data_IF_239215465161
#
_entry.id   IF_239215465161
#
_cell.length_a   1.000
_cell.length_b   1.000
_cell.length_c   1.000
_cell.angle_alpha   90.00
_cell.angle_beta   90.00
_cell.angle_gamma   90.00
#
_symmetry.space_group_name_H-M   'P 1'
#
loop_
_entity.id
_entity.type
_entity.pdbx_description
1 polymer ?
#
# COMPACT_ATOMS: atom_id res chain seq x y z
N UNK A 1 41.20 2.57 -67.20
CA UNK A 1 40.18 3.11 -66.43
C UNK A 1 39.26 2.64 -65.39
N UNK A 2 39.78 2.44 -64.48
CA UNK A 2 39.47 1.84 -63.40
C UNK A 2 38.69 2.89 -62.66
N UNK A 3 37.73 2.09 -62.64
CA UNK A 3 36.30 2.66 -61.63
C UNK A 3 36.78 2.42 -60.36
N UNK A 4 36.24 3.31 -59.21
CA UNK A 4 36.45 3.03 -57.09
C UNK A 4 35.10 3.39 -57.18
N UNK A 5 34.46 2.46 -57.17
CA UNK A 5 33.54 2.40 -55.81
C UNK A 5 33.89 2.87 -54.41
N UNK A 6 33.38 3.76 -54.17
CA UNK A 6 33.06 4.37 -53.00
C UNK A 6 31.98 3.95 -52.05
N UNK A 7 32.31 3.00 -50.79
CA UNK A 7 31.22 2.55 -50.12
C UNK A 7 30.76 3.30 -49.17
N UNK A 8 30.09 3.85 -48.95
CA UNK A 8 29.63 5.31 -47.65
C UNK A 8 28.86 4.20 -47.06
N UNK A 9 29.52 3.66 -46.10
CA UNK A 9 28.86 3.19 -44.66
C UNK A 9 28.48 4.43 -43.77
N UNK A 10 27.44 4.57 -43.62
CA UNK A 10 26.41 5.36 -43.01
C UNK A 10 26.01 4.55 -41.67
N UNK A 11 26.99 4.57 -40.57
CA UNK A 11 26.25 4.00 -38.89
C UNK A 11 25.57 4.97 -38.25
N UNK A 12 24.34 4.22 -38.62
CA UNK A 12 23.48 4.45 -37.82
C UNK A 12 23.30 4.26 -36.17
N UNK A 13 23.79 5.08 -35.79
CA UNK A 13 23.79 5.25 -34.05
C UNK A 13 22.18 4.96 -33.77
N UNK A 14 21.46 4.03 -34.00
CA UNK A 14 20.79 3.52 -33.08
C UNK A 14 20.76 4.20 -31.88
N UNK A 15 20.49 5.41 -31.11
CA UNK A 15 20.51 5.83 -29.66
C UNK A 15 18.77 5.11 -29.35
N UNK A 16 18.48 4.23 -28.90
CA UNK A 16 17.61 3.50 -27.74
C UNK A 16 17.51 5.16 -27.26
N UNK A 17 16.21 6.01 -27.54
CA UNK A 17 15.82 6.81 -26.48
C UNK A 17 14.75 5.86 -25.59
N UNK A 18 15.59 5.48 -24.63
CA UNK A 18 14.46 4.95 -23.03
C UNK A 18 13.31 6.08 -23.13
N UNK A 19 12.29 5.35 -23.41
CA UNK A 19 11.38 6.49 -23.43
C UNK A 19 11.23 6.93 -21.25
N UNK A 20 11.91 7.84 -21.37
CA UNK A 20 11.40 7.81 -19.54
C UNK A 20 10.23 8.11 -19.58
N UNK A 21 9.25 7.17 -18.82
CA UNK A 21 8.28 7.63 -18.43
C UNK A 21 8.32 9.11 -17.18
N UNK A 22 7.51 10.02 -17.88
CA UNK A 22 7.66 11.14 -16.64
C UNK A 22 6.76 10.93 -15.75
N UNK A 23 6.95 11.32 -14.49
CA UNK A 23 6.10 11.84 -13.25
C UNK A 23 5.03 11.85 -13.80
N UNK A 24 4.73 12.19 -14.92
CA UNK A 24 3.09 13.01 -15.50
C UNK A 24 2.54 11.28 -15.98
N UNK A 25 3.40 10.22 -16.25
CA UNK A 25 2.19 9.24 -16.38
C UNK A 25 1.53 8.28 -14.62
N UNK A 26 1.88 8.99 -14.24
CA UNK A 26 1.54 8.73 -12.94
C UNK A 26 0.26 9.17 -12.05
N UNK A 27 0.75 10.45 -12.13
CA UNK A 27 -0.73 11.56 -12.32
C UNK A 27 -1.82 11.68 -13.14
N UNK A 28 -1.46 11.15 -14.84
CA UNK A 28 -2.29 11.00 -15.52
C UNK A 28 -3.33 9.71 -15.39
N UNK A 29 -2.94 8.62 -14.39
CA UNK A 29 -4.17 7.63 -13.95
C UNK A 29 -5.51 7.95 -13.32
N UNK A 30 -6.62 7.28 -13.08
CA UNK A 30 -7.41 7.68 -12.04
C UNK A 30 -7.15 7.42 -10.88
N UNK A 31 -7.13 8.13 -9.82
CA UNK A 31 -6.29 7.59 -8.60
C UNK A 31 -7.49 6.64 -8.03
N UNK A 32 -6.24 5.79 -7.65
CA UNK A 32 -6.52 4.69 -6.75
C UNK A 32 -7.22 4.50 -5.53
N UNK A 33 -8.89 3.81 -5.12
CA UNK A 33 -9.07 3.97 -4.40
C UNK A 33 -9.42 2.30 -3.35
N UNK A 34 -8.90 2.58 -2.43
CA UNK A 34 -8.86 1.04 -1.86
C UNK A 34 -8.98 1.23 -0.53
N UNK A 35 -8.29 -0.29 0.11
CA UNK A 35 -8.20 -0.76 1.51
C UNK A 35 -6.48 -1.32 1.60
N UNK A 36 -6.39 -0.76 3.04
CA UNK A 36 -5.33 -1.71 3.63
C UNK A 36 -5.63 -3.13 3.92
N UNK A 37 -5.46 -4.06 3.01
CA UNK A 37 -5.68 -6.25 3.96
C UNK A 37 -4.62 -6.80 4.27
N UNK A 38 -4.30 -7.91 5.20
CA UNK A 38 -3.27 -8.49 5.18
C UNK A 38 -3.81 -10.13 4.99
N UNK A 39 -2.68 -11.00 4.50
CA UNK A 39 -3.43 -12.04 4.80
C UNK A 39 -3.45 -13.14 5.75
N UNK A 40 -3.67 -14.60 5.71
CA UNK A 40 -4.32 -15.14 6.93
C UNK A 40 -3.22 -15.41 7.12
N UNK A 41 -1.70 -15.94 6.49
CA UNK A 41 -0.37 -16.34 6.91
C UNK A 41 0.60 -15.18 7.28
N UNK A 42 0.42 -14.14 6.32
CA UNK A 42 2.05 -12.92 5.82
C UNK A 42 1.22 -12.48 7.54
N UNK A 43 -0.18 -12.49 7.92
CA UNK A 43 0.01 -11.92 9.73
C UNK A 43 0.67 -13.44 10.57
N UNK A 44 1.70 -12.27 11.44
CA UNK A 44 2.46 -13.34 12.12
C UNK A 44 1.87 -14.04 13.41
N UNK A 45 0.89 -13.93 13.69
CA UNK A 45 0.08 -14.19 14.56
C UNK A 45 -1.16 -14.29 15.30
N UNK A 46 -1.61 -14.94 14.20
CA UNK A 46 -3.46 -14.45 14.15
C UNK A 46 -3.83 -14.51 15.58
N UNK A 47 -3.44 -15.84 16.03
CA UNK A 47 -3.52 -16.56 17.85
C UNK A 47 -3.10 -15.48 18.34
N UNK A 48 -1.96 -14.61 18.41
CA UNK A 48 -1.55 -13.74 19.21
C UNK A 48 -2.90 -11.99 19.75
N UNK A 49 -3.36 -11.98 18.55
CA UNK A 49 -4.38 -10.96 18.92
C UNK A 49 -5.93 -11.52 19.42
N UNK A 50 -6.34 -12.98 19.84
CA UNK A 50 -7.05 -12.69 19.57
C UNK A 50 -8.01 -13.09 18.51
N UNK A 51 -7.53 -13.00 17.49
CA UNK A 51 -8.16 -13.35 16.04
C UNK A 51 -8.81 -14.67 15.82
N UNK A 52 -9.88 -14.85 15.57
CA UNK A 52 -10.23 -16.52 14.68
C UNK A 52 -9.44 -16.27 13.74
N UNK A 53 -9.48 -18.12 13.54
CA UNK A 53 -8.72 -18.22 12.53
C UNK A 53 -9.18 -18.05 10.90
N UNK A 54 -8.71 -17.26 10.20
CA UNK A 54 -9.55 -16.96 8.83
C UNK A 54 -10.13 -17.86 8.41
N UNK A 55 -11.14 -17.63 7.43
CA UNK A 55 -11.91 -18.87 6.73
C UNK A 55 -11.51 -19.48 5.86
N UNK A 56 -11.03 -20.49 5.22
CA UNK A 56 -10.55 -21.07 3.62
C UNK A 56 -10.29 -20.23 3.01
N UNK A 57 -11.13 -19.30 2.46
CA UNK A 57 -11.07 -18.53 0.73
C UNK A 57 -11.11 -17.66 1.46
N UNK A 58 -10.36 -16.77 2.22
CA UNK A 58 -10.50 -15.80 3.15
C UNK A 58 -9.81 -14.79 1.58
N UNK A 59 -8.95 -14.77 1.31
CA UNK A 59 -8.61 -14.25 0.12
C UNK A 59 -9.44 -13.90 -0.74
N UNK A 60 -9.72 -15.10 -1.76
CA UNK A 60 -10.68 -15.14 -2.37
C UNK A 60 -12.06 -13.98 -2.31
N UNK A 61 -12.48 -14.49 -0.89
CA UNK A 61 -13.70 -14.08 -0.63
C UNK A 61 -13.80 -12.06 -0.32
N UNK A 62 -12.33 -12.00 -0.21
CA UNK A 62 -11.97 -10.72 0.41
C UNK A 62 -11.93 -10.01 -1.24
N UNK A 63 -11.38 -10.38 -2.07
CA UNK A 63 -11.09 -9.74 -3.03
C UNK A 63 -12.20 -9.61 -3.54
N UNK A 64 -13.15 -10.57 -3.96
CA UNK A 64 -14.63 -10.54 -4.55
C UNK A 64 -15.28 -9.12 -3.85
N UNK A 65 -15.75 -9.10 -2.95
CA UNK A 65 -16.21 -8.38 -1.88
C UNK A 65 -15.69 -6.94 -1.89
N UNK A 66 -14.47 -6.58 -1.99
CA UNK A 66 -13.39 -5.54 -2.28
C UNK A 66 -13.93 -4.77 -3.64
N UNK A 67 -13.67 -5.69 -4.44
CA UNK A 67 -14.38 -5.39 -6.20
C UNK A 67 -15.69 -4.91 -5.99
N UNK A 68 -16.50 -5.78 -5.53
CA UNK A 68 -18.30 -5.71 -5.51
C UNK A 68 -18.17 -4.25 -5.29
N UNK A 69 -17.48 -3.99 -3.71
CA UNK A 69 -17.68 -2.40 -3.60
C UNK A 69 -17.39 -1.52 -3.79
N UNK A 70 -16.84 -1.20 -5.46
CA UNK A 70 -16.27 -0.67 -6.31
C UNK A 70 -14.75 -0.12 -5.64
N UNK A 71 -14.08 -0.79 -5.36
CA UNK A 71 -13.04 -0.48 -4.78
C UNK A 71 -12.14 -1.32 -5.83
N UNK A 72 -10.98 -0.23 -6.14
CA UNK A 72 -9.62 -0.73 -7.15
C UNK A 72 -8.47 -1.30 -7.11
N UNK A 73 -8.55 -1.33 -5.72
CA UNK A 73 -6.76 -1.33 -4.59
C UNK A 73 -7.03 -1.83 -3.81
N UNK A 74 -5.87 -2.67 -3.36
CA UNK A 74 -5.42 -3.27 -1.91
C UNK A 74 -3.95 -2.99 -1.53
N UNK A 75 -3.68 -2.23 -0.83
CA UNK A 75 -2.68 -2.54 0.06
C UNK A 75 -2.43 -3.41 0.71
N UNK A 76 -1.94 -4.54 0.22
CA UNK A 76 -1.51 -5.92 0.82
C UNK A 76 -0.17 -5.71 1.59
N UNK A 77 -0.43 -5.57 2.77
CA UNK A 77 0.41 -5.67 4.34
C UNK A 77 1.10 -7.26 4.55
N UNK A 78 2.36 -7.08 4.42
CA UNK A 78 3.15 -8.67 4.76
C UNK A 78 4.35 -8.19 5.94
N UNK A 79 5.05 -8.96 6.11
CA UNK A 79 6.02 -8.80 7.15
C UNK A 79 7.19 -9.73 7.28
N UNK A 80 8.55 -8.84 6.69
CA UNK A 80 9.43 -9.98 7.21
C UNK A 80 9.98 -10.88 7.56
N UNK A 81 9.67 -10.95 9.12
CA UNK A 81 10.20 -12.15 10.16
C UNK A 81 8.31 -13.16 9.79
N UNK A 82 7.58 -13.20 8.92
CA UNK A 82 6.72 -13.95 8.53
C UNK A 82 7.73 -14.84 7.05
N UNK A 83 7.50 -14.35 6.50
CA UNK A 83 8.71 -14.79 5.33
C UNK A 83 10.18 -15.47 6.04
N UNK A 84 10.69 -15.35 6.87
CA UNK A 84 11.89 -15.94 7.73
C UNK A 84 10.81 -16.90 8.04
N UNK A 85 9.78 -16.99 8.86
CA UNK A 85 9.69 -18.37 9.26
C UNK A 85 9.67 -19.28 8.66
N UNK A 86 8.55 -19.41 7.35
CA UNK A 86 8.25 -19.86 6.50
C UNK A 86 8.31 -19.14 4.83
N UNK A 87 8.92 -19.41 4.52
CA UNK A 87 9.05 -18.49 3.05
C UNK A 87 8.60 -19.21 1.59
N UNK A 88 8.00 -20.47 2.03
CA UNK A 88 7.28 -21.11 0.98
C UNK A 88 5.97 -20.72 0.86
N UNK A 89 5.25 -21.13 2.50
CA UNK A 89 3.98 -20.95 2.87
C UNK A 89 3.59 -19.39 2.05
N UNK A 90 4.79 -18.37 2.71
CA UNK A 90 4.77 -16.84 2.24
C UNK A 90 4.53 -16.57 0.76
N UNK A 91 5.51 -17.20 0.54
CA UNK A 91 5.39 -16.90 -1.32
C UNK A 91 4.04 -17.25 -1.75
N UNK A 92 3.17 -18.86 -1.59
CA UNK A 92 1.96 -18.86 -1.60
C UNK A 92 1.25 -18.30 -1.70
N UNK A 93 1.13 -17.27 -0.52
CA UNK A 93 0.23 -16.78 -0.08
C UNK A 93 0.22 -15.39 -0.99
N UNK A 94 1.68 -14.68 -1.00
CA UNK A 94 1.73 -13.52 -2.14
C UNK A 94 1.05 -14.14 -3.75
N UNK A 95 1.51 -15.44 -4.15
CA UNK A 95 0.84 -15.84 -5.18
C UNK A 95 -0.63 -15.81 -5.34
N UNK A 96 -1.36 -16.05 -4.44
CA UNK A 96 -2.17 -16.42 -4.38
C UNK A 96 -3.29 -14.79 -4.46
N UNK A 97 -3.07 -13.65 -3.75
CA UNK A 97 -3.12 -12.93 -3.62
C UNK A 97 -3.52 -12.30 -5.25
N UNK A 98 -2.09 -12.11 -5.90
CA UNK A 98 -2.13 -11.98 -7.15
C UNK A 98 -2.94 -12.67 -8.06
N UNK A 99 -3.35 -13.72 -8.01
CA UNK A 99 -4.26 -14.27 -9.11
C UNK A 99 -5.48 -13.33 -8.12
N UNK A 100 -5.84 -13.64 -7.40
CA UNK A 100 -6.98 -12.98 -6.79
C UNK A 100 -7.30 -11.39 -7.51
N UNK A 101 -6.21 -11.00 -7.25
CA UNK A 101 -6.20 -9.66 -8.19
C UNK A 101 -6.99 -9.38 -9.43
N UNK A 102 -5.89 -10.71 -9.88
CA UNK A 102 -6.38 -10.55 -11.56
C UNK A 102 -7.34 -10.83 -11.82
N UNK A 103 -8.00 -12.10 -11.20
CA UNK A 103 -9.34 -12.60 -11.34
C UNK A 103 -10.56 -11.30 -11.36
N UNK A 104 -10.15 -9.93 -9.92
CA UNK A 104 -10.77 -9.71 -9.57
C UNK A 104 -10.79 -8.31 -9.97
N UNK A 105 -9.73 -7.80 -10.67
CA UNK A 105 -9.82 -6.85 -11.49
C UNK A 105 -9.03 -5.40 -10.52
N UNK A 106 -8.55 -6.41 -10.02
CA UNK A 106 -8.13 -4.91 -8.48
C UNK A 106 -6.56 -5.26 -8.79
N UNK A 107 -5.82 -3.36 -8.24
CA UNK A 107 -4.67 -3.43 -7.87
C UNK A 107 -3.88 -3.56 -6.73
N UNK A 108 -2.72 -4.09 -6.48
CA UNK A 108 -1.95 -4.04 -5.62
C UNK A 108 -0.75 -3.38 -5.56
N UNK A 109 -0.57 -2.55 -4.39
CA UNK A 109 0.36 -2.30 -3.74
C UNK A 109 0.79 -3.30 -2.67
N UNK A 110 2.04 -4.05 -2.78
CA UNK A 110 2.61 -4.59 -1.72
C UNK A 110 3.43 -4.11 -0.58
N UNK A 111 3.29 -4.19 0.51
CA UNK A 111 3.40 -3.27 1.83
C UNK A 111 4.14 -4.19 2.66
N UNK A 112 5.65 -3.94 2.88
CA UNK A 112 6.89 -4.91 3.74
C UNK A 112 5.74 -3.84 4.44
N UNK A 113 5.09 -3.94 6.00
CA UNK A 113 4.86 -3.55 6.74
C UNK A 113 5.32 -4.05 8.08
N UNK A 114 5.95 -2.75 9.57
CA UNK A 114 6.36 -2.87 10.49
C UNK A 114 5.80 -2.37 11.55
N UNK A 115 5.05 -3.12 12.57
CA UNK A 115 4.22 -2.67 13.83
C UNK A 115 4.94 -2.65 15.08
N UNK A 116 5.48 -1.46 15.49
CA UNK A 116 7.19 -1.67 16.29
C UNK A 116 8.24 -2.60 16.60
N UNK A 117 8.64 -1.97 15.37
CA UNK A 117 9.73 -2.81 14.83
C UNK A 117 9.93 -4.35 14.69
N UNK A 118 9.38 -4.95 15.75
CA UNK A 118 9.64 -6.44 15.72
C UNK A 118 8.44 -6.95 16.89
N UNK A 119 8.65 -7.99 16.34
CA UNK A 119 7.76 -9.31 17.52
C UNK A 119 8.85 -9.41 18.82
N UNK A 120 10.50 -9.68 18.21
CA UNK A 120 11.50 -9.50 19.11
C UNK A 120 11.29 -8.53 20.18
N UNK A 121 11.10 -7.33 20.08
CA UNK A 121 11.66 -5.94 20.54
C UNK A 121 10.55 -5.99 21.72
N UNK A 122 8.80 -6.91 21.08
CA UNK A 122 7.82 -6.71 21.86
C UNK A 122 6.76 -7.56 21.49
N UNK A 123 6.29 -8.42 22.12
CA UNK A 123 5.00 -8.88 21.64
C UNK A 123 4.50 -8.14 21.58
N UNK A 124 3.55 -8.79 20.41
CA UNK A 124 2.44 -8.75 19.26
C UNK A 124 2.97 -7.91 18.41
N UNK A 125 4.14 -7.30 18.18
CA UNK A 125 4.82 -6.30 17.12
C UNK A 125 5.01 -7.36 16.26
N UNK A 126 5.21 -6.91 14.85
CA UNK A 126 5.52 -7.20 13.73
C UNK A 126 6.36 -6.56 12.96
N UNK A 127 7.77 -7.01 12.19
CA UNK A 127 8.03 -6.89 11.13
C UNK A 127 9.38 -7.27 10.72
N UNK A 128 10.75 -6.41 11.28
CA UNK A 128 12.09 -7.15 11.17
C UNK A 128 11.88 -8.57 12.01
N UNK A 129 12.93 -9.53 11.05
CA UNK A 129 12.90 -10.82 11.39
C UNK A 129 13.92 -10.72 12.75
N UNK A 130 13.81 -12.25 13.07
CA UNK A 130 14.50 -12.41 14.59
C UNK A 130 15.95 -12.35 14.20
N UNK A 131 16.51 -13.18 13.23
CA UNK A 131 17.83 -13.13 12.70
C UNK A 131 18.64 -11.73 13.40
N UNK A 132 18.31 -11.01 13.03
CA UNK A 132 18.40 -9.32 12.73
C UNK A 132 19.20 -9.14 14.47
N UNK A 133 17.86 -9.61 15.41
CA UNK A 133 18.14 -8.91 16.61
C UNK A 133 19.22 -10.26 17.67
N UNK A 134 19.12 -11.57 16.86
CA UNK A 134 19.51 -12.56 17.78
C UNK A 134 21.10 -12.52 17.74
N UNK A 135 21.72 -12.38 19.43
CA UNK A 135 23.43 -12.60 19.49
C UNK A 135 23.66 -11.16 19.38
N UNK A 136 22.73 -10.01 19.59
CA UNK A 136 23.15 -8.75 19.86
C UNK A 136 22.65 -8.16 21.00
N UNK A 137 23.25 -8.34 22.07
CA UNK A 137 23.11 -7.48 23.81
C UNK A 137 22.36 -6.41 23.78
N UNK A 138 22.60 -5.53 22.61
CA UNK A 138 22.24 -4.18 22.57
C UNK A 138 20.36 -4.24 22.60
N UNK A 139 19.97 -5.13 21.95
CA UNK A 139 18.55 -5.29 21.33
C UNK A 139 18.00 -6.72 22.26
N UNK A 140 17.57 -5.70 23.58
CA UNK A 140 17.42 -7.44 24.51
C UNK A 140 16.04 -7.93 23.96
N UNK A 141 16.09 -9.10 23.59
CA UNK A 141 14.14 -9.38 23.73
C UNK A 141 13.30 -9.19 24.63
N UNK A 142 12.19 -8.84 24.37
CA UNK A 142 11.23 -7.77 25.17
C UNK A 142 11.69 -6.58 26.21
N UNK A 143 13.00 -5.73 25.07
CA UNK A 143 13.67 -4.38 25.43
C UNK A 143 12.59 -3.02 24.51
N UNK A 144 11.72 -3.55 24.33
CA UNK A 144 10.43 -2.71 24.07
C UNK A 144 10.50 -1.95 22.31
N UNK A 145 9.60 -1.64 21.97
CA UNK A 145 9.60 -1.97 20.18
C UNK A 145 8.91 -0.67 19.35
N UNK A 146 8.48 0.42 20.44
CA UNK A 146 7.53 1.05 20.03
C UNK A 146 8.48 2.14 20.06
N UNK A 147 7.96 3.73 18.99
CA UNK A 147 9.18 5.13 18.80
C UNK A 147 9.67 5.19 19.95
N UNK A 148 8.98 5.21 20.80
CA UNK A 148 9.39 5.98 22.40
C UNK A 148 10.59 4.98 22.70
N UNK A 149 10.76 3.78 23.07
CA UNK A 149 11.54 2.65 23.22
C UNK A 149 12.68 2.88 22.95
N UNK A 150 13.90 2.80 24.49
CA UNK A 150 15.37 3.50 23.85
C UNK A 150 15.56 2.00 22.81
N UNK A 151 15.43 0.64 23.57
CA UNK A 151 15.93 -0.25 22.46
C UNK A 151 15.37 -0.44 20.86
N UNK A 152 14.26 0.10 20.71
CA UNK A 152 14.15 0.43 19.25
C UNK A 152 14.40 1.42 18.69
N UNK A 153 14.73 3.17 19.64
CA UNK A 153 15.66 4.21 19.17
C UNK A 153 17.16 3.64 18.51
N UNK A 154 17.52 3.10 19.48
CA UNK A 154 18.81 2.42 18.73
C UNK A 154 19.03 1.14 17.77
N UNK A 155 18.00 0.30 17.88
CA UNK A 155 17.65 -0.41 16.18
C UNK A 155 17.81 0.89 15.16
N UNK A 156 16.78 1.48 15.18
CA UNK A 156 16.71 2.50 14.48
C UNK A 156 18.06 3.25 13.84
N UNK A 157 18.72 3.45 14.83
CA UNK A 157 19.72 4.20 15.02
C UNK A 157 20.82 3.66 14.20
N UNK A 158 20.96 2.26 14.32
CA UNK A 158 21.83 1.34 13.79
C UNK A 158 21.25 1.48 12.39
N UNK A 159 19.87 0.74 12.17
CA UNK A 159 19.66 0.55 10.72
C UNK A 159 19.94 1.85 9.79
N UNK A 160 19.66 3.31 9.93
CA UNK A 160 19.91 4.17 9.53
C UNK A 160 21.66 4.23 9.16
N UNK A 161 22.39 4.30 10.54
CA UNK A 161 23.55 4.14 10.56
C UNK A 161 24.01 2.91 8.88
N UNK A 162 23.24 1.89 8.35
CA UNK A 162 24.04 0.63 7.82
C UNK A 162 24.86 -0.62 8.81
N UNK A 163 24.91 -0.20 10.08
CA UNK A 163 25.54 -1.20 10.65
C UNK A 163 24.62 -2.30 11.71
N UNK A 164 23.66 -2.46 11.10
CA UNK A 164 22.57 -4.09 11.50
C UNK A 164 23.46 -4.57 10.56
N UNK A 165 23.61 -6.42 11.28
CA UNK A 165 24.14 -7.43 10.41
C UNK A 165 23.71 -8.43 11.57
N UNK A 166 23.33 -9.91 10.57
CA UNK A 166 22.68 -10.83 11.33
C UNK A 166 24.38 -11.69 11.88
N UNK A 167 23.91 -12.28 12.81
CA UNK A 167 25.17 -12.91 13.24
C UNK A 167 26.14 -13.80 12.46
N UNK A 168 25.87 -14.19 11.05
CA UNK A 168 26.27 -14.30 9.96
C UNK A 168 27.30 -13.14 9.66
N UNK A 169 27.27 -12.01 9.91
CA UNK A 169 28.13 -10.72 9.35
C UNK A 169 27.09 -9.94 8.22
N UNK A 170 26.25 -10.37 7.60
CA UNK A 170 25.85 -10.04 6.33
C UNK A 170 24.65 -8.84 7.14
N UNK A 171 24.73 -8.30 5.90
CA UNK A 171 23.97 -6.53 5.67
C UNK A 171 22.49 -6.40 5.79
N UNK A 172 22.43 -5.88 6.79
CA UNK A 172 20.77 -5.97 7.02
C UNK A 172 19.80 -5.36 5.62
N UNK A 173 20.49 -3.94 5.27
CA UNK A 173 20.14 -3.76 4.05
C UNK A 173 19.72 -4.41 3.03
N UNK A 174 21.14 -5.32 2.80
CA UNK A 174 21.11 -6.08 1.52
C UNK A 174 20.32 -6.96 1.89
N UNK A 175 20.37 -8.16 3.26
CA UNK A 175 18.93 -8.86 2.93
C UNK A 175 17.66 -8.60 2.91
N UNK A 176 17.16 -6.81 3.26
CA UNK A 176 16.02 -6.74 3.16
C UNK A 176 15.62 -6.48 1.52
N UNK A 177 17.04 -5.98 0.86
CA UNK A 177 17.14 -6.34 -0.55
C UNK A 177 16.34 -7.61 -0.87
N UNK A 178 17.25 -8.83 -0.82
CA UNK A 178 17.21 -9.82 -1.05
C UNK A 178 15.26 -10.72 -0.84
N UNK A 179 15.28 -10.11 0.33
CA UNK A 179 13.62 -10.41 0.83
C UNK A 179 12.58 -9.51 -0.31
N UNK A 180 12.40 -8.57 -0.24
CA UNK A 180 11.72 -7.53 -1.43
C UNK A 180 12.17 -8.32 -2.78
N UNK A 181 13.47 -8.45 -2.78
CA UNK A 181 13.51 -9.06 -4.30
C UNK A 181 12.32 -10.89 -5.10
N UNK A 182 12.54 -11.66 -3.79
CA UNK A 182 11.76 -12.99 -3.92
C UNK A 182 10.39 -12.17 -4.10
N UNK A 183 9.49 -11.26 -3.52
CA UNK A 183 8.16 -10.91 -3.27
C UNK A 183 8.22 -10.29 -5.21
N UNK A 184 8.94 -9.62 -5.66
CA UNK A 184 9.12 -8.80 -6.80
C UNK A 184 9.17 -10.53 -8.09
N UNK A 185 9.88 -11.41 -7.57
CA UNK A 185 10.17 -12.54 -8.58
C UNK A 185 9.04 -13.13 -8.52
N UNK A 186 7.98 -13.07 -7.85
CA UNK A 186 6.70 -13.80 -7.44
C UNK A 186 5.69 -13.26 -8.09
N UNK A 187 5.57 -12.34 -8.24
CA UNK A 187 4.48 -10.91 -8.75
C UNK A 187 4.94 -10.32 -9.55
N UNK A 188 5.62 -9.71 -10.16
CA UNK A 188 5.88 -8.32 -10.81
C UNK A 188 4.95 -8.73 -12.36
N UNK A 189 5.42 -10.05 -12.60
CA UNK A 189 4.79 -10.21 -14.09
C UNK A 189 2.82 -9.97 -14.11
N UNK A 190 2.34 -9.98 -12.76
CA UNK A 190 0.82 -10.51 -12.72
C UNK A 190 0.32 -8.58 -12.99
N UNK A 191 -0.16 -8.68 -14.20
CA UNK A 191 -1.47 -7.14 -14.25
C UNK A 191 -1.63 -6.37 -13.12
N UNK A 192 -1.97 -7.15 -12.48
CA UNK A 192 -2.59 -6.83 -10.61
C UNK A 192 -1.33 -5.94 -10.04
N UNK A 193 -0.40 -6.16 -10.36
CA UNK A 193 0.57 -5.77 -9.81
C UNK A 193 0.94 -4.62 -9.89
N UNK A 194 0.46 -3.25 -8.87
CA UNK A 194 1.04 -1.78 -8.93
C UNK A 194 2.08 -1.18 -8.78
N UNK A 195 3.09 -1.68 -7.53
CA UNK A 195 3.93 -1.53 -7.00
C UNK A 195 4.55 -2.26 -5.66
N UNK A 196 5.17 -1.90 -5.15
CA UNK A 196 5.98 -2.22 -4.19
C UNK A 196 6.29 -0.99 -2.98
N UNK A 197 6.07 -1.30 -1.70
CA UNK A 197 6.47 -0.46 -0.64
C UNK A 197 7.57 -1.23 0.01
N UNK A 198 8.28 -0.10 0.10
CA UNK A 198 10.09 -0.20 0.65
C UNK A 198 9.80 -0.94 2.06
N UNK A 199 9.29 -0.07 3.05
CA UNK A 199 9.36 -0.19 4.55
C UNK A 199 8.21 0.78 5.05
N UNK A 200 7.09 0.28 5.78
CA UNK A 200 6.25 1.29 6.47
C UNK A 200 6.78 1.90 7.55
N UNK A 201 6.44 3.00 7.25
CA UNK A 201 6.30 4.24 8.54
C UNK A 201 7.82 3.52 9.62
N UNK A 202 8.98 3.57 8.85
CA UNK A 202 10.38 3.80 9.51
C UNK A 202 10.53 5.01 10.30
N UNK A 203 11.04 4.52 11.88
CA UNK A 203 11.16 5.19 12.51
C UNK A 203 12.43 6.27 12.52
N UNK A 204 12.25 7.61 12.83
CA UNK A 204 12.58 8.59 13.25
C UNK A 204 12.92 9.27 14.23
N UNK A 205 13.80 9.14 14.83
CA UNK A 205 14.59 9.59 16.44
C UNK A 205 15.42 11.48 16.34
N UNK A 206 15.79 11.11 15.58
CA UNK A 206 16.68 12.40 15.37
C UNK A 206 17.07 13.19 13.93
N UNK A 207 17.31 14.33 13.72
CA UNK A 207 17.02 15.08 12.51
C UNK A 207 18.48 14.70 11.65
N UNK A 208 18.97 14.15 12.13
CA UNK A 208 20.36 13.65 11.07
C UNK A 208 19.77 12.07 10.24
N UNK A 209 18.36 11.35 10.50
CA UNK A 209 18.73 10.33 9.65
C UNK A 209 17.73 10.81 8.76
N UNK A 210 17.22 11.62 8.21
CA UNK A 210 16.34 12.10 7.37
C UNK A 210 17.29 11.97 5.65
N UNK A 211 18.73 12.38 6.19
CA UNK A 211 19.68 11.78 4.86
C UNK A 211 19.46 10.47 4.23
N UNK A 212 19.69 9.60 5.84
CA UNK A 212 20.27 8.30 6.11
C UNK A 212 18.88 7.64 5.42
N UNK A 213 17.68 7.96 5.93
CA UNK A 213 16.45 7.18 5.22
C UNK A 213 16.71 7.46 3.34
N UNK A 214 17.23 8.39 2.90
CA UNK A 214 17.23 8.48 1.65
C UNK A 214 17.90 8.04 1.25
N UNK A 215 19.12 7.46 1.92
CA UNK A 215 20.38 6.51 0.69
C UNK A 215 19.75 5.26 0.99
N UNK A 216 19.18 4.78 2.40
CA UNK A 216 18.36 3.11 2.23
C UNK A 216 17.39 3.61 1.14
N UNK A 217 16.56 4.24 1.08
CA UNK A 217 15.71 4.59 0.10
C UNK A 217 15.84 4.40 -1.30
N UNK A 218 17.09 4.66 -1.74
CA UNK A 218 17.76 4.55 -2.68
C UNK A 218 18.64 3.76 -3.08
N UNK A 219 19.15 2.93 -2.31
CA UNK A 219 19.67 1.63 -2.23
C UNK A 219 19.13 0.53 -2.38
N UNK A 220 17.60 0.57 -1.52
CA UNK A 220 16.64 -0.56 -2.07
C UNK A 220 15.95 -0.49 -3.51
N UNK A 221 15.83 1.10 -3.71
CA UNK A 221 14.89 1.23 -5.10
C UNK A 221 15.78 0.93 -5.85
N UNK A 222 16.99 0.89 -6.06
CA UNK A 222 18.54 0.66 -6.95
C UNK A 222 18.42 -0.82 -7.23
N UNK A 223 18.56 -1.33 -6.05
CA UNK A 223 18.19 -2.66 -6.11
C UNK A 223 17.50 -3.17 -6.81
N UNK A 224 15.93 -2.86 -6.39
CA UNK A 224 14.95 -3.41 -7.02
C UNK A 224 14.51 -3.19 -8.47
N UNK A 225 15.06 -1.81 -8.61
CA UNK A 225 14.96 -1.33 -10.44
C UNK A 225 15.95 -2.33 -11.39
N UNK A 226 16.66 -3.58 -11.09
CA UNK A 226 17.44 -4.22 -11.88
C UNK A 226 16.10 -5.28 -12.13
N UNK A 227 15.04 -5.33 -11.65
CA UNK A 227 14.22 -6.40 -11.46
C UNK A 227 12.64 -5.59 -11.99
N UNK A 228 12.62 -4.82 -11.83
CA UNK A 228 10.98 -4.28 -12.08
C UNK A 228 10.97 -2.86 -12.42
N UNK A 229 10.15 -2.51 -13.21
CA UNK A 229 9.76 -0.86 -13.51
C UNK A 229 8.73 -0.46 -12.97
N UNK A 230 7.95 -1.84 -12.48
CA UNK A 230 6.75 -1.29 -11.30
C UNK A 230 6.88 -0.21 -10.23
N UNK A 231 5.83 0.65 -9.75
CA UNK A 231 6.11 1.71 -8.92
C UNK A 231 6.95 1.16 -7.35
N UNK A 232 7.56 2.33 -7.03
CA UNK A 232 8.46 2.10 -5.49
C UNK A 232 7.87 2.91 -4.98
N UNK A 233 7.03 2.52 -3.81
CA UNK A 233 6.30 3.63 -2.52
C UNK A 233 7.29 3.56 -1.52
N UNK A 234 8.14 4.74 -1.31
CA UNK A 234 8.67 4.82 0.19
C UNK A 234 7.84 5.56 1.01
N UNK A 235 8.17 5.31 2.41
CA UNK A 235 7.22 6.21 3.44
C UNK A 235 7.98 6.52 4.86
N UNK A 236 6.91 7.15 5.40
CA UNK A 236 7.77 7.81 6.63
C UNK A 236 6.26 7.37 8.13
N UNK A 237 6.90 7.12 9.14
CA UNK A 237 6.10 7.44 10.27
C UNK A 237 5.89 9.15 10.36
N UNK A 238 4.48 9.48 10.61
CA UNK A 238 4.15 10.65 10.98
C UNK A 238 4.37 10.61 12.90
N UNK A 239 5.19 11.15 13.29
CA UNK A 239 5.62 11.63 14.50
C UNK A 239 4.37 12.72 15.38
N UNK A 240 4.00 12.44 15.92
CA UNK A 240 2.04 13.21 16.50
C UNK A 240 2.67 14.24 16.39
N UNK A 241 4.24 14.82 17.10
CA UNK A 241 4.45 15.98 17.31
C UNK A 241 4.91 17.24 16.80
N UNK A 242 4.57 18.06 15.84
CA UNK A 242 5.24 18.95 14.76
C UNK A 242 6.45 19.49 14.90
N UNK A 243 6.57 19.84 16.34
CA UNK A 243 7.81 20.27 17.41
C UNK A 243 8.43 19.23 17.64
N UNK A 244 8.26 18.18 17.63
CA UNK A 244 9.24 16.98 18.07
C UNK A 244 11.02 17.35 17.81
N UNK A 245 11.89 17.17 18.49
CA UNK A 245 13.63 17.36 18.03
C UNK A 245 14.13 16.85 16.79
N UNK A 246 13.19 16.21 15.71
CA UNK A 246 13.60 15.56 15.07
C UNK A 246 13.37 16.22 13.67
N UNK A 247 12.93 17.97 14.11
CA UNK A 247 12.66 18.88 13.06
C UNK A 247 11.76 18.66 11.63
N UNK A 248 10.47 18.18 11.62
CA UNK A 248 9.97 17.80 11.16
C UNK A 248 9.55 18.69 9.62
N UNK A 249 9.60 18.89 8.63
CA UNK A 249 9.68 19.88 7.82
C UNK A 249 9.43 19.65 6.10
N UNK A 250 8.84 19.90 5.16
CA UNK A 250 9.37 19.57 4.06
C UNK A 250 10.48 19.78 3.07
N UNK A 251 11.42 20.65 3.91
CA UNK A 251 12.85 20.22 3.21
C UNK A 251 13.48 19.00 3.72
N UNK A 252 13.28 18.61 4.83
CA UNK A 252 13.55 17.23 5.62
C UNK A 252 13.02 16.42 5.16
N UNK A 253 11.35 16.32 4.74
CA UNK A 253 10.80 15.28 4.29
C UNK A 253 11.66 14.89 3.07
N UNK A 254 11.79 15.91 2.05
CA UNK A 254 12.22 15.67 0.84
C UNK A 254 13.49 15.25 0.68
N UNK A 255 14.11 14.94 1.76
CA UNK A 255 15.61 14.19 1.75
C UNK A 255 15.55 12.80 1.97
N UNK A 256 14.41 12.31 2.50
CA UNK A 256 13.81 10.88 2.03
C UNK A 256 13.70 10.42 1.15
N UNK A 257 13.24 10.75 -0.35
CA UNK A 257 13.34 10.75 -1.16
C UNK A 257 14.03 9.83 -2.28
N UNK A 258 14.32 8.90 -2.74
CA UNK A 258 15.56 8.58 -3.13
C UNK A 258 15.58 9.30 -4.43
N UNK A 259 17.28 8.76 -4.96
CA UNK A 259 18.11 9.59 -6.00
C UNK A 259 17.35 9.39 -7.48
N UNK A 260 16.82 7.84 -7.40
CA UNK A 260 16.07 7.62 -8.78
C UNK A 260 14.47 7.81 -8.71
N UNK A 261 13.83 8.76 -9.02
CA UNK A 261 12.62 9.25 -8.48
C UNK A 261 11.42 8.57 -10.15
N UNK A 262 11.89 7.65 -11.19
CA UNK A 262 11.05 7.01 -12.04
C UNK A 262 10.24 5.91 -11.04
N UNK A 263 9.01 6.35 -11.25
CA UNK A 263 7.74 5.40 -10.76
C UNK A 263 7.84 5.47 -9.61
N UNK A 264 8.23 6.62 -8.83
CA UNK A 264 8.22 6.33 -7.24
C UNK A 264 7.17 6.94 -6.55
N UNK A 265 6.73 6.57 -5.55
CA UNK A 265 5.37 7.43 -4.58
C UNK A 265 6.05 7.38 -3.37
N UNK A 266 5.38 8.43 -2.84
CA UNK A 266 5.79 8.52 -0.93
C UNK A 266 4.49 8.68 -0.47
N UNK A 267 4.49 7.66 0.45
CA UNK A 267 3.23 7.08 1.23
C UNK A 267 3.65 8.05 2.24
N UNK A 268 1.99 8.28 2.50
CA UNK A 268 1.67 8.67 4.43
C UNK A 268 0.42 8.11 4.92
N UNK A 269 0.26 8.20 6.15
CA UNK A 269 -1.03 8.05 6.84
C UNK A 269 -1.60 9.25 7.13
N UNK A 270 -3.09 9.42 7.28
CA UNK A 270 -3.78 9.47 7.65
C UNK A 270 -4.81 9.57 8.03
N UNK A 271 -5.33 10.29 9.51
CA UNK A 271 -6.19 9.99 10.54
C UNK A 271 -6.31 10.83 11.36
N UNK A 272 -7.36 10.96 10.87
CA UNK A 272 -8.63 12.36 10.73
C UNK A 272 -8.86 13.44 9.87
N UNK A 273 -10.16 13.85 9.92
CA UNK A 273 -10.38 14.80 8.77
C UNK A 273 -9.21 16.20 8.84
N UNK A 274 -8.66 16.53 7.48
CA UNK A 274 -7.70 17.28 7.90
C UNK A 274 -8.33 18.75 7.37
N UNK A 275 -9.03 18.85 8.79
CA UNK A 275 -9.95 20.48 8.96
C UNK A 275 -10.29 20.72 10.50
N UNK A 276 -10.09 21.42 10.91
CA UNK A 276 -11.32 22.06 11.93
C UNK A 276 -9.88 22.55 13.13
N UNK A 277 -8.60 22.00 13.39
CA UNK A 277 -7.82 22.15 14.65
C UNK A 277 -6.38 23.00 13.86
N UNK A 278 -6.30 23.21 12.55
CA UNK A 278 -5.11 23.67 12.13
C UNK A 278 -3.80 22.56 12.15
N UNK A 279 -4.07 21.74 12.76
CA UNK A 279 -2.79 20.90 13.50
C UNK A 279 -2.87 19.69 12.18
N UNK A 280 -3.85 19.07 11.77
CA UNK A 280 -4.03 18.08 10.64
C UNK A 280 -3.56 18.35 9.26
N UNK A 281 -4.81 20.09 9.18
CA UNK A 281 -4.11 20.71 7.47
C UNK A 281 -2.85 21.29 7.58
N UNK A 282 -1.90 21.69 8.73
CA UNK A 282 -0.60 22.00 8.88
C UNK A 282 0.42 20.89 8.21
N UNK A 283 0.12 19.78 8.80
CA UNK A 283 1.01 17.80 8.29
C UNK A 283 0.46 17.74 7.28
N UNK A 284 -0.89 17.93 6.38
CA UNK A 284 -1.28 17.37 5.50
C UNK A 284 -0.74 18.43 4.69
N UNK A 285 -0.73 19.67 4.50
CA UNK A 285 0.39 20.63 3.94
C UNK A 285 1.57 20.60 3.51
N UNK A 286 2.36 20.36 5.03
CA UNK A 286 3.57 19.69 4.65
C UNK A 286 3.66 18.49 3.36
N UNK A 287 3.29 17.64 3.66
CA UNK A 287 2.80 16.46 2.68
C UNK A 287 2.62 16.86 1.05
N UNK A 288 1.78 17.47 1.10
CA UNK A 288 1.94 18.35 -0.48
C UNK A 288 2.81 19.22 -0.52
N UNK A 289 3.64 20.11 0.48
CA UNK A 289 5.19 20.59 0.12
C UNK A 289 5.84 19.67 -0.43
N UNK A 290 5.72 18.49 0.73
CA UNK A 290 7.14 17.43 0.11
C UNK A 290 6.77 17.24 -1.05
N UNK A 291 5.75 16.55 -1.73
CA UNK A 291 5.42 16.34 -2.99
C UNK A 291 5.87 17.23 -3.75
N UNK A 292 5.36 18.30 -3.90
CA UNK A 292 5.84 19.51 -4.78
C UNK A 292 7.31 19.49 -5.18
N UNK A 293 8.27 19.57 -3.94
CA UNK A 293 9.14 19.26 -3.75
C UNK A 293 10.33 18.36 -4.25
N UNK A 294 9.59 17.33 -3.88
CA UNK A 294 10.37 16.42 -4.70
C UNK A 294 9.97 15.99 -6.18
N UNK A 295 9.21 16.56 -6.56
CA UNK A 295 8.35 15.94 -7.88
C UNK A 295 7.48 14.75 -7.88
N UNK A 296 7.58 13.85 -6.39
CA UNK A 296 6.95 12.80 -6.62
C UNK A 296 5.82 12.39 -5.69
N UNK A 297 4.70 11.87 -6.38
CA UNK A 297 3.60 11.76 -5.89
C UNK A 297 3.00 11.55 -4.88
N UNK A 298 1.98 11.72 -3.84
CA UNK A 298 1.71 11.85 -2.49
C UNK A 298 0.27 10.29 -2.82
N UNK A 299 0.27 9.41 -2.10
CA UNK A 299 0.33 8.17 -1.89
C UNK A 299 -0.28 8.61 -0.32
N UNK A 300 -1.70 8.02 0.36
CA UNK A 300 -2.06 8.41 1.18
C UNK A 300 -2.71 6.29 1.50
N UNK A 301 -1.77 5.62 1.94
CA UNK A 301 -1.37 4.59 2.14
C UNK A 301 -2.57 3.97 3.53
N UNK A 302 -2.67 4.96 4.43
CA UNK A 302 -3.48 4.80 5.31
C UNK A 302 -4.25 5.97 5.98
N UNK A 303 -5.76 5.80 5.87
CA UNK A 303 -6.91 6.83 6.26
C UNK A 303 -7.52 6.13 6.97
N UNK A 304 -8.21 7.14 8.01
CA UNK A 304 -9.53 6.70 8.69
C UNK A 304 -9.75 7.79 9.56
N UNK A 305 -11.18 7.93 10.19
CA UNK A 305 -11.49 9.32 10.94
C UNK A 305 -11.16 9.22 12.62
N UNK A 306 -10.17 8.48 12.67
CA UNK A 306 -9.62 8.13 14.41
C UNK A 306 -8.90 9.06 14.45
N UNK A 307 -9.44 10.00 15.27
CA UNK A 307 -9.15 11.59 15.94
C UNK A 307 -7.61 11.26 16.97
N UNK A 308 -6.46 11.90 16.48
CA UNK A 308 -5.58 11.85 17.45
C UNK A 308 -5.52 13.16 17.65
N UNK A 309 -5.46 13.32 18.97
CA UNK A 309 -5.36 14.48 19.80
C UNK A 309 -3.72 14.58 19.75
N UNK A 310 -3.58 16.13 20.24
CA UNK A 310 -2.03 16.96 20.30
C UNK A 310 -0.88 15.83 21.00
N UNK A 311 -1.97 15.59 21.87
CA UNK A 311 -0.80 14.53 22.82
C UNK A 311 -0.31 12.68 22.55
N UNK A 312 -1.18 12.55 21.28
CA UNK A 312 -1.12 11.57 20.81
C UNK A 312 -1.55 10.07 21.41
N UNK A 313 -2.58 10.42 21.42
CA UNK A 313 -3.54 9.79 22.17
C UNK A 313 -4.32 9.21 21.08
N UNK A 314 -4.62 8.10 20.41
CA UNK A 314 -6.07 7.28 19.71
C UNK A 314 -6.71 7.71 21.16
N UNK A 315 -7.63 8.61 20.72
CA UNK A 315 -8.86 8.51 21.52
C UNK A 315 -9.63 6.95 21.89
N UNK A 316 -9.06 6.35 22.63
CA UNK A 316 -9.72 4.72 22.71
C UNK A 316 -10.63 5.26 24.22
N UNK A 317 -10.68 6.25 24.63
CA UNK A 317 -11.84 6.35 25.62
C UNK A 317 -13.09 7.22 25.49
N UNK A 318 -13.03 7.41 24.07
CA UNK A 318 -14.29 8.19 23.42
C UNK A 318 -15.05 7.09 22.12
N UNK A 319 -15.30 6.24 22.43
CA UNK A 319 -15.67 5.17 20.75
C UNK A 319 -16.73 5.80 19.91
N UNK A 320 -17.17 6.74 20.50
CA UNK A 320 -18.58 7.68 19.41
C UNK A 320 -17.65 8.50 18.51
N UNK A 321 -16.09 8.64 19.37
CA UNK A 321 -15.49 10.18 18.55
C UNK A 321 -15.02 8.97 17.43
N UNK A 322 -14.42 8.04 17.31
CA UNK A 322 -13.89 7.16 16.29
C UNK A 322 -14.70 6.25 15.81
N UNK A 323 -16.22 6.11 15.75
CA UNK A 323 -16.91 5.22 14.72
C UNK A 323 -16.79 6.66 13.38
N UNK A 324 -16.67 5.77 12.14
CA UNK A 324 -16.74 5.94 10.84
C UNK A 324 -17.71 6.20 10.34
N UNK A 325 -18.73 7.99 10.69
CA UNK A 325 -19.61 8.17 9.73
C UNK A 325 -19.34 8.79 8.20
N UNK A 326 -20.58 8.82 7.75
CA UNK A 326 -20.32 8.97 6.41
C UNK A 326 -19.77 10.43 5.94
N UNK A 327 -20.42 11.34 6.96
CA UNK A 327 -20.10 12.68 6.59
C UNK A 327 -18.29 13.05 6.45
N UNK A 328 -17.74 12.35 7.83
CA UNK A 328 -16.29 12.63 7.58
C UNK A 328 -15.77 11.65 6.44
N UNK A 329 -16.38 10.44 6.31
CA UNK A 329 -15.42 9.82 4.89
C UNK A 329 -15.62 10.35 3.88
N UNK A 330 -16.80 11.73 3.81
CA UNK A 330 -17.15 12.42 2.54
C UNK A 330 -16.47 13.50 2.74
N UNK A 331 -15.69 13.87 3.65
CA UNK A 331 -14.96 15.59 4.10
C UNK A 331 -13.60 14.54 3.91
N UNK A 332 -12.79 13.49 4.10
CA UNK A 332 -11.80 13.01 4.49
C UNK A 332 -10.92 12.70 2.82
N UNK A 333 -12.24 12.09 1.89
CA UNK A 333 -12.05 11.80 0.54
C UNK A 333 -11.97 12.68 -0.23
N UNK A 334 -13.03 13.65 0.20
CA UNK A 334 -13.07 15.70 -0.66
C UNK A 334 -12.23 16.11 -0.62
N UNK A 335 -11.57 15.96 0.31
CA UNK A 335 -10.36 16.80 0.48
C UNK A 335 -9.04 16.25 -0.07
N UNK A 336 -9.06 14.91 0.57
CA UNK A 336 -7.50 13.85 -0.52
C UNK A 336 -7.81 14.48 -2.09
N UNK A 337 -8.97 14.10 -2.50
CA UNK A 337 -9.37 14.22 -4.10
C UNK A 337 -9.01 15.58 -4.37
N UNK A 338 -9.35 16.35 -3.85
CA UNK A 338 -8.96 18.08 -4.09
C UNK A 338 -7.56 18.35 -3.99
N UNK A 339 -6.64 17.86 -3.24
CA UNK A 339 -5.49 17.91 -3.03
C UNK A 339 -4.25 17.31 -4.08
N UNK A 340 -5.44 16.55 -5.01
CA UNK A 340 -4.77 15.18 -6.25
C UNK A 340 -3.93 14.62 -5.82
N UNK A 341 -4.09 13.91 -4.41
CA UNK A 341 -2.85 12.54 -4.20
C UNK A 341 -3.49 11.54 -5.46
N UNK A 342 -2.36 10.67 -5.26
CA UNK A 342 -2.44 9.56 -6.43
C UNK A 342 -3.15 8.40 -6.08
N UNK A 343 -3.49 8.27 -4.53
CA UNK A 343 -4.78 7.32 -4.32
C UNK A 343 -4.67 7.30 -3.18
N UNK A 344 -5.42 6.42 -2.82
CA UNK A 344 -5.57 6.39 -1.23
C UNK A 344 -6.32 4.76 -0.22
N UNK A 345 -5.95 4.46 0.61
CA UNK A 345 -6.04 3.36 0.99
C UNK A 345 -6.60 3.51 2.21
N UNK A 346 -8.17 3.21 3.01
CA UNK A 346 -8.37 2.68 4.09
C UNK A 346 -7.98 1.89 5.36
N UNK A 347 -7.98 1.88 6.29
CA UNK A 347 -7.21 0.98 7.49
C UNK A 347 -8.21 1.03 7.78
N UNK A 348 -8.86 -0.23 8.24
CA UNK A 348 -8.45 -1.11 7.01
C UNK A 348 -9.82 -2.30 7.15
N UNK A 349 -9.11 -3.68 6.52
CA UNK A 349 -9.94 -4.72 6.02
C UNK A 349 -11.08 -5.46 7.11
N UNK A 350 -9.62 -6.04 7.73
CA UNK A 350 -9.99 -6.55 8.92
C UNK A 350 -8.73 -6.27 10.58
N UNK A 351 -9.50 -5.71 11.08
CA UNK A 351 -8.43 -5.86 12.18
C UNK A 351 -8.77 -6.74 13.22
N UNK A 352 -9.99 -7.74 13.72
CA UNK A 352 -9.93 -8.64 14.20
C UNK A 352 -9.91 -8.20 15.73
N UNK A 353 -9.59 -6.99 16.12
CA UNK A 353 -9.51 -6.52 17.69
C UNK A 353 -11.04 -5.68 17.83
N UNK A 354 -11.02 -6.50 18.99
CA UNK A 354 -12.18 -6.24 19.90
C UNK A 354 -12.51 -5.41 19.90
N UNK A 355 -11.87 -4.19 20.13
CA UNK A 355 -12.04 -2.86 20.33
C UNK A 355 -12.71 -2.02 19.52
N UNK A 356 -12.12 -1.87 18.64
CA UNK A 356 -13.23 -0.71 17.48
C UNK A 356 -13.52 -1.11 16.18
N UNK A 357 -14.81 -1.18 15.94
CA UNK A 357 -15.19 -1.82 14.81
C UNK A 357 -15.26 -0.61 13.75
N UNK A 358 -15.21 0.09 14.21
CA UNK A 358 -14.97 1.56 12.84
C UNK A 358 -13.59 1.11 11.90
N UNK A 359 -12.82 0.22 12.73
CA UNK A 359 -11.50 -0.20 11.88
C UNK A 359 -11.98 -1.47 10.35
N UNK A 360 -12.80 -1.93 11.35
CA UNK A 360 -13.14 -3.47 10.44
C UNK A 360 -14.21 -2.98 9.21
N UNK A 361 -14.09 -3.35 8.01
CA UNK A 361 -14.81 -3.36 6.97
C UNK A 361 -15.62 -4.65 7.17
N UNK A 362 -15.00 -5.69 7.14
CA UNK A 362 -15.69 -7.04 7.37
C UNK A 362 -15.52 -7.31 8.93
N UNK A 363 -15.97 -8.60 8.87
CA UNK A 363 -16.36 -9.54 10.11
C UNK A 363 -16.42 -11.00 9.88
N UNK A 364 -15.95 -11.85 10.81
CA UNK A 364 -15.73 -13.38 10.61
C UNK A 364 -15.94 -13.83 12.31
N UNK A 365 -16.22 -15.37 11.75
CA UNK A 365 -16.28 -15.74 13.36
C UNK A 365 -15.32 -17.55 13.37
N UNK A 366 -14.12 -17.95 14.24
CA UNK A 366 -13.88 -19.46 13.65
C UNK A 366 -14.13 -19.84 12.51
N UNK A 367 -13.42 -19.54 11.49
CA UNK A 367 -13.59 -20.34 9.69
C UNK A 367 -14.86 -20.11 9.40
N UNK A 368 -15.87 -19.17 9.72
CA UNK A 368 -17.38 -18.59 8.92
C UNK A 368 -16.97 -17.69 7.68
N UNK A 369 -17.95 -17.52 7.04
CA UNK A 369 -17.78 -16.77 5.84
C UNK A 369 -17.73 -15.11 6.23
N UNK A 370 -17.03 -14.91 5.66
CA UNK A 370 -16.85 -13.04 5.83
C UNK A 370 -18.37 -12.41 5.07
N UNK A 371 -18.72 -10.94 6.48
CA UNK A 371 -19.92 -10.22 6.10
C UNK A 371 -18.87 -9.23 6.77
N UNK A 372 -19.73 -8.31 5.70
CA UNK A 372 -19.69 -7.05 5.84
C UNK A 372 -19.90 -6.26 7.09
N UNK A 373 -19.18 -5.57 7.59
CA UNK A 373 -19.76 -4.13 8.53
C UNK A 373 -20.27 -3.46 7.63
N UNK A 374 -21.36 -2.10 8.47
CA UNK A 374 -21.98 -1.44 8.60
C UNK A 374 -20.45 -0.22 7.35
N UNK A 375 -19.93 -0.14 7.71
CA UNK A 375 -18.54 0.60 7.55
C UNK A 375 -18.23 0.28 5.91
N UNK A 376 -18.24 -1.02 5.43
CA UNK A 376 -18.02 -1.46 4.31
C UNK A 376 -19.05 -0.68 3.28
N UNK A 377 -20.12 -0.37 3.48
CA UNK A 377 -21.42 0.34 3.19
C UNK A 377 -21.11 1.54 3.45
N UNK A 378 -20.56 2.02 4.05
CA UNK A 378 -20.10 3.76 4.30
C UNK A 378 -19.18 4.22 3.36
N UNK A 379 -18.17 3.14 3.22
CA UNK A 379 -17.36 3.36 2.02
C UNK A 379 -17.69 3.20 0.93
N UNK A 380 -18.11 2.29 0.18
CA UNK A 380 -18.60 2.01 -1.04
C UNK A 380 -19.45 3.56 -1.71
N UNK A 381 -20.60 3.78 -0.76
CA UNK A 381 -21.07 4.98 -1.21
C UNK A 381 -20.00 6.44 -1.30
N UNK A 382 -19.19 6.48 -0.31
CA UNK A 382 -18.44 7.44 -0.13
C UNK A 382 -17.60 7.70 -1.38
N UNK A 383 -17.25 6.53 -2.10
CA UNK A 383 -16.01 6.12 -2.97
C UNK A 383 -16.80 6.67 -4.59
N UNK A 384 -18.16 6.15 -4.26
CA UNK A 384 -19.54 6.38 -5.46
C UNK A 384 -19.88 7.80 -5.52
N UNK A 385 -19.28 8.47 -4.68
CA UNK A 385 -20.44 9.94 -4.32
C UNK A 385 -18.39 10.73 -5.16
N UNK A 386 -17.78 10.76 -4.56
CA UNK A 386 -16.80 11.03 -4.89
C UNK A 386 -16.30 11.32 -5.59
N UNK A 387 -15.80 9.36 -6.27
CA UNK A 387 -15.17 9.38 -7.68
C UNK A 387 -15.55 8.91 -8.65
N UNK A 388 -16.88 8.70 -8.36
CA UNK A 388 -18.42 8.91 -9.36
C UNK A 388 -18.26 7.00 -9.36
N UNK A 389 -19.25 5.92 -10.01
CA UNK A 389 -19.07 4.71 -9.95
C UNK A 389 -17.64 4.16 -10.59
N UNK A 390 -17.37 3.20 -9.93
CA UNK A 390 -15.98 2.63 -10.15
C UNK A 390 -15.93 2.23 -11.75
N UNK A 391 -14.40 2.70 -12.31
CA UNK A 391 -14.16 2.57 -13.90
C UNK A 391 -13.89 1.05 -13.48
N UNK A 392 -14.56 0.26 -13.78
CA UNK A 392 -14.38 -1.11 -13.75
C UNK A 392 -15.33 -2.03 -13.16
N UNK A 393 -16.69 -1.44 -12.37
CA UNK A 393 -18.16 -1.61 -12.15
C UNK A 393 -18.21 -1.15 -14.38
N UNK A 394 -18.31 -1.98 -14.98
CA UNK A 394 -19.30 -2.65 -15.67
C UNK A 394 -20.30 -2.56 -14.76
N UNK A 395 -21.12 -1.79 -15.02
CA UNK A 395 -22.46 -2.73 -14.45
C UNK A 395 -22.66 -3.72 -14.41
N UNK A 396 -22.82 -4.83 -13.53
CA UNK A 396 -22.76 -6.14 -13.78
C UNK A 396 -22.85 -6.82 -14.78
N UNK A 397 -21.98 -7.15 -15.48
CA UNK A 397 -21.86 -7.87 -16.68
C UNK A 397 -23.07 -8.10 -17.31
N UNK A 398 -24.01 -8.66 -16.19
CA UNK A 398 -25.26 -9.52 -16.51
C UNK A 398 -26.09 -8.18 -16.44
N UNK A 399 -26.03 -6.82 -15.64
CA UNK A 399 -27.30 -5.70 -15.58
C UNK A 399 -27.16 -5.13 -17.11
N UNK A 400 -26.13 -4.56 -17.63
CA UNK A 400 -25.63 -3.80 -18.97
C UNK A 400 -26.33 -4.96 -20.24
N UNK A 401 -25.79 -5.92 -19.99
CA UNK A 401 -25.83 -7.13 -21.11
C UNK A 401 -27.35 -7.41 -20.92
N UNK A 402 -28.22 -7.54 -19.23
CA UNK A 402 -29.85 -7.69 -19.35
C UNK A 402 -30.11 -6.96 -19.93
N UNK A 403 -29.95 -5.39 -20.09
CA UNK A 403 -30.56 -4.07 -20.07
C UNK A 403 -30.43 -4.59 -21.79
N UNK A 404 -29.09 -4.71 -22.44
CA UNK A 404 -29.12 -4.68 -23.66
C UNK A 404 -29.86 -5.53 -24.40
N UNK A 405 -29.61 -6.71 -23.89
CA UNK A 405 -30.37 -8.07 -24.38
C UNK A 405 -32.36 -7.83 -24.13
N UNK A 406 -32.35 -7.07 -22.99
CA UNK A 406 -33.73 -6.82 -23.25
C UNK A 406 -34.27 -5.79 -23.95
N UNK A 407 -33.32 -4.83 -24.56
CA UNK A 407 -33.92 -3.63 -25.50
C UNK A 407 -33.96 -4.12 -26.67
N UNK A 408 -32.86 -5.01 -26.66
CA UNK A 408 -32.94 -5.92 -28.56
C UNK A 408 -33.98 -6.79 -28.51
N UNK A 409 -34.17 -7.54 -27.71
CA UNK A 409 -35.82 -8.49 -27.72
C UNK A 409 -36.84 -7.33 -27.53
N UNK A 410 -37.10 -6.42 -26.71
CA UNK A 410 -38.45 -5.29 -26.93
C UNK A 410 -38.38 -4.69 -28.43
N UNK A 411 -37.30 -4.87 -29.38
CA UNK A 411 -37.41 -4.18 -30.55
C UNK A 411 -38.44 -5.43 -31.59
N UNK A 412 -38.60 -6.44 -31.06
CA UNK A 412 -39.88 -7.55 -31.79
C UNK A 412 -38.58 -8.22 -33.13
N UNK A 413 -37.20 -8.17 -33.42
CA UNK A 413 -36.59 -8.66 -34.07
C UNK A 413 -35.33 -8.96 -33.64
N UNK A 414 -35.01 -9.83 -32.52
CA UNK A 414 -34.31 -10.90 -32.30
C UNK A 414 -34.87 -11.69 -31.14
N UNK A 415 -34.81 -12.71 -30.69
CA UNK A 415 -35.00 -13.63 -29.46
C UNK A 415 -33.79 -13.04 -28.90
N UNK A 416 -33.85 -13.51 -27.35
CA UNK A 416 -33.46 -13.67 -26.58
C UNK A 416 -32.16 -14.29 -26.80
N UNK A 417 -31.91 -15.31 -27.19
CA UNK A 417 -30.89 -16.18 -27.62
C UNK A 417 -29.87 -15.65 -28.83
N UNK A 418 -30.60 -14.68 -29.75
CA UNK A 418 -29.62 -14.17 -31.08
C UNK A 418 -29.37 -12.51 -30.16
N UNK A 419 -29.85 -12.60 -29.25
CA UNK A 419 -29.61 -10.94 -28.09
C UNK A 419 -28.61 -11.39 -27.76
N UNK A 420 -28.63 -12.44 -26.87
CA UNK A 420 -27.54 -12.86 -26.09
C UNK A 420 -25.71 -12.77 -26.94
N UNK A 421 -26.29 -13.52 -28.00
CA UNK A 421 -24.85 -13.85 -29.29
C UNK A 421 -24.54 -12.78 -29.35
N UNK A 422 -25.32 -11.28 -29.96
CA UNK A 422 -25.21 -10.02 -30.28
C UNK A 422 -24.30 -9.47 -29.67
N UNK A 423 -24.73 -9.43 -27.91
CA UNK A 423 -23.74 -9.03 -27.69
C UNK A 423 -22.53 -9.44 -27.08
N UNK A 424 -22.64 -10.51 -26.72
CA UNK A 424 -21.58 -11.54 -26.44
C UNK A 424 -20.13 -11.20 -27.62
N UNK A 425 -20.09 -11.37 -28.89
CA UNK A 425 -19.84 -10.95 -30.13
C UNK A 425 -18.75 -9.44 -30.43
N UNK A 426 -20.18 -8.48 -30.12
CA UNK A 426 -19.98 -6.88 -29.74
C UNK A 426 -18.70 -7.20 -29.00
N UNK A 427 -18.66 -7.75 -27.72
CA UNK A 427 -18.19 -7.53 -26.61
C UNK A 427 -16.38 -8.12 -27.02
N UNK A 428 -16.24 -8.90 -27.96
CA UNK A 428 -14.99 -9.86 -28.54
C UNK A 428 -14.21 -9.07 -29.05
N UNK A 429 -14.87 -7.73 -29.70
CA UNK A 429 -14.02 -7.35 -30.85
C UNK A 429 -13.59 -5.70 -30.69
N UNK A 430 -14.04 -5.63 -29.05
CA UNK A 430 -13.65 -4.18 -28.22
C UNK A 430 -12.59 -4.16 -27.54
#
# INVERSE_FOLDING_TARGET
>A
MILIFLLVIVFISSTSLGSYASTSELTSKPPINGVVMKGAFVSMKQDDYGSPPAPENYIEDSFKMISDAGLNHVRFVFYWEAYERDPEAFIKEIKSVANAADKYGLKIIYDNHQWHTSSWLEERATGFPWSLFEGNSKYSRGGGGNTLDETAQDFWGDWWDRSIKDKEGKDGWAQMSEFLKQIVLAVDNHSSTLGYEILSEPHVHNKGQWSKIGKFNSFITEELRDITSKTIVYSMNVPIDLNSPINISPKNLAKMAPSNKENIAFKVSVYAVPNGDGYQEKRFDMFLETSDRTGVPLYIGEWNNVVRTKEGVISKLNPELSELTKSDAKQILGALKKAGVWGTAFWRWDYQEVATDSFNLVSYNNGSNLKPTKYLGILEDTVETIYGPAVGKLPSYNAKENNLINALVKTGKLTEDEAKELVTKSMQIG
#
